data_IF_749433323107
#
_entry.id   IF_749433323107
#
_cell.length_a   1.000
_cell.length_b   1.000
_cell.length_c   1.000
_cell.angle_alpha   90.00
_cell.angle_beta   90.00
_cell.angle_gamma   90.00
#
_symmetry.space_group_name_H-M   'P 1'
#
loop_
_entity.id
_entity.type
_entity.pdbx_description
1 polymer ?
#
# COMPACT_ATOMS: atom_id res chain seq x y z
N UNK A 1 27.97 -4.72 40.41
CA UNK A 1 27.97 -5.48 38.33
C UNK A 1 26.89 -5.73 37.95
N UNK A 2 26.39 -4.65 37.14
CA UNK A 2 24.58 -4.21 36.96
C UNK A 2 25.47 -5.38 35.35
N UNK A 3 24.11 -5.78 35.33
CA UNK A 3 23.67 -6.43 33.84
C UNK A 3 22.11 -6.24 33.63
N UNK A 4 21.49 -5.55 32.75
CA UNK A 4 20.75 -4.90 32.17
C UNK A 4 20.21 -6.10 31.76
N UNK A 5 18.49 -6.54 32.76
CA UNK A 5 17.33 -6.34 32.11
C UNK A 5 16.53 -6.90 30.54
N UNK A 6 16.41 -8.34 30.23
CA UNK A 6 16.05 -8.81 29.32
C UNK A 6 14.05 -8.35 29.22
N UNK A 7 13.82 -7.46 29.16
CA UNK A 7 12.39 -6.82 29.45
C UNK A 7 11.48 -5.94 29.06
N UNK A 8 12.03 -4.82 28.03
CA UNK A 8 11.71 -4.10 27.03
C UNK A 8 10.35 -4.56 26.23
N UNK A 9 10.38 -5.47 25.29
CA UNK A 9 9.75 -6.02 24.32
C UNK A 9 8.96 -7.10 25.01
N UNK A 10 8.42 -7.27 25.92
CA UNK A 10 7.94 -8.24 26.31
C UNK A 10 6.85 -7.02 27.29
N UNK A 11 7.02 -5.88 27.84
CA UNK A 11 6.42 -5.17 28.37
C UNK A 11 5.56 -4.25 27.35
N UNK A 12 6.26 -4.02 26.27
CA UNK A 12 6.29 -3.35 25.08
C UNK A 12 4.41 -4.21 24.36
N UNK A 13 4.77 -5.64 24.40
CA UNK A 13 3.97 -6.34 23.61
C UNK A 13 2.48 -6.83 24.09
N UNK A 14 2.60 -6.20 25.77
CA UNK A 14 1.69 -6.57 26.44
C UNK A 14 0.95 -5.55 26.29
N UNK A 15 1.68 -4.29 26.65
CA UNK A 15 0.60 -3.04 26.38
C UNK A 15 -0.14 -2.90 24.87
N UNK A 16 0.57 -3.51 23.94
CA UNK A 16 -0.04 -3.07 22.41
C UNK A 16 -1.42 -4.19 22.51
N UNK A 17 -1.37 -5.72 23.64
CA UNK A 17 -1.96 -6.70 23.46
C UNK A 17 -3.40 -5.89 24.18
N UNK A 18 -2.92 -5.20 25.09
CA UNK A 18 -4.17 -4.11 26.33
C UNK A 18 -4.87 -3.35 25.21
N UNK A 19 -4.26 -2.56 24.57
CA UNK A 19 -5.04 -1.17 23.56
C UNK A 19 -5.40 -1.98 22.23
N UNK A 20 -4.99 -3.10 22.00
CA UNK A 20 -6.11 -3.78 20.35
C UNK A 20 -7.28 -4.38 20.99
N UNK A 21 -7.01 -4.84 22.12
CA UNK A 21 -8.05 -5.15 22.61
C UNK A 21 -9.32 -4.29 23.29
N UNK A 22 -8.99 -3.45 23.65
CA UNK A 22 -9.49 -2.25 24.20
C UNK A 22 -10.34 -1.67 22.94
N UNK A 23 -9.65 -1.62 21.69
CA UNK A 23 -10.20 -1.30 20.60
C UNK A 23 -10.68 -2.33 19.59
N UNK A 24 -11.22 -3.20 20.26
CA UNK A 24 -12.28 -4.15 19.62
C UNK A 24 -12.22 -5.07 18.87
N UNK A 25 -10.52 -5.87 18.60
CA UNK A 25 -10.27 -6.76 18.14
C UNK A 25 -10.38 -7.85 18.90
N UNK A 26 -10.53 -9.02 17.97
CA UNK A 26 -10.85 -10.10 18.38
C UNK A 26 -9.54 -11.09 19.06
N UNK A 27 -9.86 -11.73 20.28
CA UNK A 27 -8.59 -11.92 20.92
C UNK A 27 -8.10 -12.95 20.29
N UNK A 28 -8.29 -13.48 19.40
CA UNK A 28 -7.75 -14.57 18.28
C UNK A 28 -6.92 -13.73 17.40
N UNK A 29 -7.41 -12.86 16.76
CA UNK A 29 -6.83 -12.32 16.12
C UNK A 29 -5.60 -11.54 16.95
N UNK A 30 -5.60 -11.16 18.08
CA UNK A 30 -4.69 -10.14 18.51
C UNK A 30 -3.70 -11.48 18.95
N UNK A 31 -4.10 -12.26 19.17
CA UNK A 31 -3.00 -13.27 19.34
C UNK A 31 -2.06 -13.82 18.64
N UNK A 32 -2.69 -13.75 17.32
CA UNK A 32 -2.20 -14.06 15.77
C UNK A 32 -0.96 -12.91 15.34
N UNK A 33 -1.47 -11.58 15.31
CA UNK A 33 -0.87 -10.39 15.32
C UNK A 33 0.43 -10.40 16.08
N UNK A 34 0.15 -10.62 17.07
CA UNK A 34 1.17 -10.23 18.22
C UNK A 34 2.06 -11.21 18.19
N UNK A 35 2.32 -12.42 17.52
CA UNK A 35 3.37 -13.68 17.06
C UNK A 35 3.68 -13.14 16.11
N UNK A 36 3.27 -12.38 15.41
CA UNK A 36 3.79 -11.89 13.75
C UNK A 36 4.70 -11.48 14.25
N UNK A 37 4.49 -10.20 15.46
CA UNK A 37 5.41 -8.96 15.64
C UNK A 37 6.45 -9.31 16.72
N UNK A 38 6.62 -10.76 17.40
CA UNK A 38 7.29 -10.90 18.18
C UNK A 38 8.49 -11.78 17.33
N UNK A 39 7.55 -12.55 16.05
CA UNK A 39 8.64 -13.26 15.42
C UNK A 39 9.71 -12.45 14.61
N UNK A 40 9.17 -11.21 14.07
CA UNK A 40 9.52 -10.46 13.20
C UNK A 40 10.78 -9.72 14.45
N UNK A 41 10.65 -9.39 15.62
CA UNK A 41 11.52 -8.74 16.57
C UNK A 41 12.65 -9.64 16.85
N UNK A 42 12.34 -10.93 17.03
CA UNK A 42 13.35 -12.01 17.09
C UNK A 42 14.22 -12.51 15.95
N UNK A 43 13.72 -11.95 14.40
CA UNK A 43 14.87 -12.01 13.29
C UNK A 43 15.23 -10.63 13.16
N UNK A 44 15.01 -9.38 13.63
CA UNK A 44 15.76 -8.38 13.96
C UNK A 44 16.48 -8.24 14.82
N UNK A 45 16.17 -8.31 15.62
CA UNK A 45 16.97 -8.35 16.82
C UNK A 45 17.15 -6.72 17.67
N UNK A 46 16.39 -5.93 16.93
CA UNK A 46 15.90 -4.41 17.34
C UNK A 46 15.07 -4.48 18.66
N UNK A 47 14.87 -3.28 19.49
CA UNK A 47 14.00 -2.50 19.56
C UNK A 47 12.36 -2.44 19.67
N UNK A 48 11.60 -2.96 20.27
CA UNK A 48 10.60 -2.41 19.25
C UNK A 48 9.61 -1.15 19.10
N UNK A 49 10.21 -0.40 20.41
CA UNK A 49 9.67 0.96 20.11
C UNK A 49 10.53 1.83 18.97
N UNK A 50 11.84 1.24 18.76
CA UNK A 50 12.30 2.15 17.99
C UNK A 50 11.73 1.68 16.20
N UNK A 51 11.40 0.17 16.35
CA UNK A 51 11.04 -0.47 14.97
C UNK A 51 9.64 0.05 14.50
N UNK A 52 8.72 -0.18 15.51
CA UNK A 52 7.36 0.23 15.29
C UNK A 52 6.86 1.55 15.72
N UNK A 53 7.17 1.86 16.73
CA UNK A 53 7.43 3.23 17.07
C UNK A 53 6.17 3.56 18.48
N UNK A 54 5.92 3.84 19.37
CA UNK A 54 5.21 3.81 20.91
C UNK A 54 3.78 2.69 20.67
N UNK A 55 3.93 2.22 21.49
CA UNK A 55 2.24 0.84 21.41
C UNK A 55 1.17 1.75 21.15
N UNK A 56 0.60 2.93 21.48
CA UNK A 56 -0.39 3.71 21.80
C UNK A 56 -0.05 4.28 20.03
N UNK A 57 0.34 4.50 19.20
CA UNK A 57 0.57 4.81 18.35
C UNK A 57 0.15 3.79 17.03
N UNK A 58 1.18 2.62 17.29
CA UNK A 58 1.09 1.28 16.75
C UNK A 58 -0.05 0.94 16.80
N UNK A 59 -0.90 0.79 18.02
CA UNK A 59 -2.13 0.16 18.07
C UNK A 59 -3.74 1.38 17.11
N UNK A 60 -3.12 2.29 17.67
CA UNK A 60 -4.22 2.98 16.52
C UNK A 60 -4.12 2.74 15.20
N UNK A 61 -2.80 2.59 14.76
CA UNK A 61 -2.64 2.32 13.24
C UNK A 61 -3.46 0.66 12.99
N UNK A 62 -3.01 -0.22 13.73
CA UNK A 62 -3.48 -1.27 13.46
C UNK A 62 -4.48 -1.46 13.44
N UNK A 63 -5.38 -0.51 14.30
CA UNK A 63 -7.19 -0.90 14.88
C UNK A 63 -8.13 0.10 13.58
N UNK A 64 -7.03 0.75 12.91
CA UNK A 64 -7.88 2.24 11.98
C UNK A 64 -7.48 0.66 10.54
N UNK A 65 -6.33 -0.23 10.22
CA UNK A 65 -6.38 -1.06 9.20
C UNK A 65 -7.16 -2.21 9.58
N UNK A 66 -7.63 -2.42 10.72
CA UNK A 66 -8.61 -3.69 10.99
C UNK A 66 -10.10 -3.48 11.32
N UNK A 67 -10.30 -2.09 11.12
CA UNK A 67 -11.99 -1.83 11.65
C UNK A 67 -12.29 -2.46 10.37
N UNK A 68 -13.38 -3.01 10.10
CA UNK A 68 -14.08 -3.39 9.66
C UNK A 68 -14.48 -1.94 8.22
N UNK A 69 -13.95 -1.94 7.40
CA UNK A 69 -13.98 -0.95 6.28
C UNK A 69 -15.46 -0.22 6.66
N UNK A 70 -15.78 0.68 7.52
CA UNK A 70 -16.95 1.68 7.32
C UNK A 70 -16.93 1.45 5.84
N UNK A 71 -18.00 0.89 5.55
CA UNK A 71 -18.54 0.51 4.05
C UNK A 71 -18.11 2.16 3.23
N UNK A 72 -16.99 2.23 2.64
CA UNK A 72 -17.16 3.68 1.85
C UNK A 72 -18.26 3.65 1.50
N UNK A 73 -18.86 4.47 1.79
CA UNK A 73 -20.29 5.02 1.76
C UNK A 73 -19.67 5.59 -0.31
N UNK A 74 -20.55 4.87 -1.02
CA UNK A 74 -20.60 4.68 -1.93
C UNK A 74 -20.69 6.18 -2.78
N UNK A 75 -19.36 7.10 -3.29
CA UNK A 75 -19.27 8.18 -2.94
C UNK A 75 -20.36 8.87 -3.93
N UNK A 76 -21.03 9.54 -3.83
CA UNK A 76 -22.21 9.93 -4.30
C UNK A 76 -22.03 10.52 -5.87
N UNK A 77 -22.67 10.45 -6.34
CA UNK A 77 -22.41 10.42 -8.20
C UNK A 77 -21.88 11.60 -8.34
N UNK A 78 -22.00 12.79 -7.40
CA UNK A 78 -21.40 14.01 -7.07
C UNK A 78 -19.84 14.21 -6.08
N UNK A 79 -19.43 13.53 -5.98
CA UNK A 79 -18.37 13.39 -4.95
C UNK A 79 -17.22 14.01 -5.42
N UNK A 80 -16.95 15.46 -4.88
CA UNK A 80 -15.69 16.27 -5.43
C UNK A 80 -14.34 15.62 -5.86
N UNK A 81 -14.04 14.09 -4.59
CA UNK A 81 -13.05 13.60 -4.34
C UNK A 81 -13.10 11.81 -4.34
N UNK A 82 -12.43 11.36 -5.20
CA UNK A 82 -12.15 10.27 -5.65
C UNK A 82 -11.32 9.28 -5.37
N UNK A 83 -11.71 8.33 -4.23
CA UNK A 83 -10.04 7.27 -4.35
C UNK A 83 -10.10 5.78 -5.00
N UNK A 84 -8.83 6.23 -5.60
CA UNK A 84 -8.81 4.81 -6.54
C UNK A 84 -7.03 3.73 -6.31
N UNK A 85 -6.86 2.91 -6.71
CA UNK A 85 -5.66 2.11 -6.72
C UNK A 85 -5.54 1.43 -7.74
N UNK A 86 -4.25 1.32 -8.63
CA UNK A 86 -3.86 0.51 -9.66
C UNK A 86 -2.50 -0.47 -9.30
N UNK A 87 -2.25 -1.24 -9.90
CA UNK A 87 -1.17 -2.08 -10.14
C UNK A 87 0.11 -1.24 -10.90
N UNK A 88 1.14 -1.80 -10.21
CA UNK A 88 2.76 -1.22 -10.79
C UNK A 88 2.70 -0.75 -12.11
N UNK A 89 1.49 -1.45 -12.93
CA UNK A 89 2.15 -1.50 -14.91
C UNK A 89 1.04 -0.49 -15.52
N UNK A 90 -0.56 -0.23 -14.65
CA UNK A 90 -1.32 0.47 -15.10
C UNK A 90 -1.34 2.06 -14.59
N UNK A 91 -0.91 2.28 -13.29
CA UNK A 91 -1.12 3.24 -12.72
C UNK A 91 -0.65 4.30 -13.20
N UNK A 92 0.50 4.82 -13.77
CA UNK A 92 0.53 5.93 -14.84
C UNK A 92 -0.26 6.19 -15.85
N UNK A 93 -0.60 5.44 -16.68
CA UNK A 93 -1.56 5.01 -17.45
C UNK A 93 -3.01 5.84 -17.14
N UNK A 94 -3.42 4.86 -16.28
CA UNK A 94 -5.00 5.51 -15.65
C UNK A 94 -4.32 6.85 -14.84
N UNK A 95 -3.58 7.48 -14.15
CA UNK A 95 -3.00 9.04 -13.87
C UNK A 95 -3.33 9.99 -14.75
N UNK A 96 -2.94 9.18 -16.09
CA UNK A 96 -2.90 10.26 -17.46
C UNK A 96 -3.99 10.49 -17.92
N UNK A 97 -4.81 9.22 -18.15
CA UNK A 97 -6.31 9.05 -18.45
C UNK A 97 -7.24 10.21 -17.72
N UNK A 98 -7.06 9.59 -16.12
CA UNK A 98 -7.87 10.69 -15.56
C UNK A 98 -7.29 12.25 -15.47
N UNK A 99 -6.00 12.42 -15.51
CA UNK A 99 -5.29 13.42 -15.36
C UNK A 99 -6.10 14.66 -16.65
N UNK A 100 -6.42 13.83 -17.82
CA UNK A 100 -6.75 14.45 -18.80
C UNK A 100 -8.79 14.58 -18.80
N UNK A 101 -9.42 14.10 -17.79
CA UNK A 101 -10.65 14.34 -17.70
C UNK A 101 -10.32 15.40 -16.71
N UNK A 102 -9.71 16.02 -16.26
CA UNK A 102 -9.77 16.96 -14.76
C UNK A 102 -9.39 16.44 -13.50
N UNK A 103 -9.47 15.18 -13.20
CA UNK A 103 -8.79 14.95 -11.92
C UNK A 103 -7.36 15.04 -11.77
N UNK A 104 -7.09 16.01 -10.74
CA UNK A 104 -6.15 16.08 -9.51
C UNK A 104 -6.06 15.01 -8.82
N UNK A 105 -4.60 14.47 -8.43
CA UNK A 105 -4.08 13.84 -7.28
C UNK A 105 -3.61 15.04 -6.38
N UNK A 106 -4.48 14.48 -5.06
CA UNK A 106 -4.03 15.95 -4.29
C UNK A 106 -2.60 15.43 -3.22
N UNK A 107 -3.36 13.51 -2.73
CA UNK A 107 -2.05 12.83 -2.30
C UNK A 107 -1.73 11.60 -2.72
N UNK A 108 -1.13 10.52 -2.45
CA UNK A 108 -1.09 9.15 -2.28
C UNK A 108 -0.97 8.62 -1.01
N UNK A 109 -1.81 8.15 -0.26
CA UNK A 109 -1.84 7.66 0.95
C UNK A 109 -0.75 6.41 1.11
N UNK A 110 -0.80 6.19 2.41
CA UNK A 110 0.20 5.16 2.65
C UNK A 110 -0.21 3.43 1.81
N UNK A 111 -1.27 3.19 1.86
CA UNK A 111 -1.95 2.20 1.41
C UNK A 111 -2.02 1.99 -0.19
N UNK A 112 -1.06 2.96 -0.91
CA UNK A 112 -1.19 3.22 -2.51
C UNK A 112 -2.23 3.81 -2.91
N UNK A 113 -3.36 4.40 -2.45
CA UNK A 113 -4.52 4.93 -3.19
C UNK A 113 -4.31 6.14 -3.31
N UNK A 114 -4.46 6.98 -4.75
CA UNK A 114 -4.95 7.90 -5.25
C UNK A 114 -6.11 8.72 -4.50
N UNK A 115 -5.73 9.94 -3.98
CA UNK A 115 -6.99 10.36 -3.71
C UNK A 115 -6.97 11.97 -4.51
N UNK A 116 -8.00 11.58 -5.19
CA UNK A 116 -7.93 12.53 -6.48
C UNK A 116 -9.56 13.22 -6.14
N UNK A 117 -9.16 14.71 -6.17
CA UNK A 117 -10.26 15.89 -6.66
C UNK A 117 -10.15 16.33 -8.06
N UNK A 118 -11.70 17.17 -8.12
CA UNK A 118 -11.54 17.55 -9.26
C UNK A 118 -12.04 19.13 -9.01
N UNK A 119 -12.31 20.32 -9.34
CA UNK A 119 -12.29 21.70 -9.65
C UNK A 119 -13.73 21.53 -10.44
N UNK A 120 -15.21 21.88 -9.71
CA UNK A 120 -16.15 21.46 -10.38
C UNK A 120 -16.61 22.79 -11.36
N UNK A 121 -16.01 23.99 -10.66
CA UNK A 121 -15.99 25.46 -11.90
C UNK A 121 -14.83 25.35 -12.76
N UNK A 122 -13.60 25.47 -12.43
CA UNK A 122 -13.10 24.89 -13.25
C UNK A 122 -11.51 24.20 -13.70
N UNK A 123 -12.36 22.95 -14.46
CA UNK A 123 -11.77 21.50 -14.36
C UNK A 123 -10.47 21.89 -15.19
N UNK A 124 -9.32 21.64 -14.67
CA UNK A 124 -7.88 21.58 -15.55
C UNK A 124 -7.41 20.14 -15.26
N UNK A 125 -6.69 19.84 -17.25
CA UNK A 125 -5.96 19.15 -16.84
C UNK A 125 -4.61 19.29 -16.28
N UNK A 126 -4.41 17.54 -16.38
CA UNK A 126 -3.12 17.21 -15.15
C UNK A 126 -2.27 15.83 -16.02
N UNK A 127 -0.58 16.18 -15.75
CA UNK A 127 -0.39 15.01 -16.29
C UNK A 127 0.57 14.49 -15.25
N UNK A 128 1.21 13.65 -15.04
CA UNK A 128 1.42 12.94 -14.06
C UNK A 128 3.02 11.85 -14.37
N UNK A 129 3.70 12.46 -13.51
CA UNK A 129 4.75 11.20 -13.55
C UNK A 129 5.64 10.36 -12.40
N UNK A 130 5.67 9.19 -12.77
CA UNK A 130 6.12 8.02 -11.51
C UNK A 130 8.10 8.61 -11.70
N UNK A 131 8.67 8.37 -10.63
CA UNK A 131 9.81 8.23 -10.35
C UNK A 131 10.64 7.29 -9.32
N UNK A 132 11.35 6.10 -9.74
CA UNK A 132 11.56 5.30 -8.84
C UNK A 132 12.59 5.75 -7.13
N UNK A 133 12.66 6.32 -6.36
CA UNK A 133 13.57 7.39 -5.93
C UNK A 133 14.82 6.41 -5.58
N UNK A 134 16.06 6.14 -5.07
CA UNK A 134 17.36 5.71 -4.62
C UNK A 134 17.41 6.49 -3.07
N UNK A 135 17.98 5.83 -2.42
CA UNK A 135 18.36 6.63 -0.76
C UNK A 135 19.22 7.59 -1.74
N UNK A 136 19.48 8.78 -1.24
CA UNK A 136 20.93 10.01 -1.22
C UNK A 136 20.25 10.92 -2.59
N UNK A 137 19.38 10.24 -3.37
CA UNK A 137 18.98 10.88 -4.64
C UNK A 137 17.61 11.56 -5.16
N UNK A 138 16.95 11.98 -3.70
CA UNK A 138 15.79 12.60 -3.51
C UNK A 138 15.33 14.41 -4.34
N UNK A 139 16.53 14.67 -3.15
CA UNK A 139 16.72 16.21 -3.71
C UNK A 139 17.28 16.44 -4.82
N UNK A 140 17.92 15.80 -5.50
CA UNK A 140 18.33 16.04 -7.11
C UNK A 140 17.20 15.72 -7.87
N UNK A 141 16.12 14.92 -7.64
CA UNK A 141 15.02 14.80 -8.43
C UNK A 141 14.26 15.28 -8.20
N UNK A 142 13.91 16.18 -7.14
CA UNK A 142 12.95 16.96 -6.83
C UNK A 142 13.26 18.30 -7.48
N UNK A 143 14.56 18.66 -7.31
CA UNK A 143 15.18 19.97 -7.84
C UNK A 143 15.18 20.08 -9.24
N UNK A 144 15.61 19.22 -9.67
CA UNK A 144 15.42 18.96 -11.39
C UNK A 144 13.82 18.63 -12.12
N UNK A 145 12.69 18.32 -11.29
CA UNK A 145 11.53 17.61 -11.65
C UNK A 145 10.60 19.17 -11.60
N UNK A 146 11.10 20.05 -10.29
CA UNK A 146 10.66 21.10 -10.35
C UNK A 146 10.76 22.43 -10.62
N UNK A 147 11.87 22.59 -11.76
CA UNK A 147 12.55 23.25 -12.92
C UNK A 147 11.59 23.12 -14.02
N UNK A 148 11.40 21.86 -14.17
CA UNK A 148 10.11 21.48 -14.98
C UNK A 148 8.91 21.48 -15.10
N UNK A 149 8.60 22.22 -13.82
CA UNK A 149 7.33 22.76 -13.69
C UNK A 149 6.15 21.38 -12.62
N UNK A 150 7.19 20.33 -12.12
CA UNK A 150 6.38 19.30 -11.57
C UNK A 150 6.70 19.29 -10.50
N UNK A 151 5.49 18.79 -9.87
CA UNK A 151 5.27 19.10 -8.08
C UNK A 151 5.00 17.65 -7.29
N UNK A 152 5.67 17.39 -6.45
CA UNK A 152 5.37 15.80 -5.75
C UNK A 152 3.69 16.14 -5.06
N UNK A 153 3.30 14.99 -5.50
CA UNK A 153 2.11 14.58 -5.05
C UNK A 153 1.56 13.57 -4.23
N UNK A 154 2.69 12.81 -3.42
CA UNK A 154 2.89 11.12 -2.79
C UNK A 154 4.03 10.61 -2.77
N UNK A 155 3.98 9.81 -2.46
CA UNK A 155 5.22 8.61 -2.08
C UNK A 155 4.50 7.15 -1.59
N UNK A 156 4.08 5.99 -2.70
CA UNK A 156 4.46 4.74 -2.32
C UNK A 156 5.00 3.78 -2.62
N UNK A 157 6.21 3.19 -1.28
CA UNK A 157 7.08 2.58 -1.41
C UNK A 157 8.23 2.98 -1.72
N UNK A 158 9.05 2.67 -3.07
CA UNK A 158 10.22 3.68 -3.50
C UNK A 158 9.94 4.18 -4.53
N UNK A 159 8.51 4.66 -4.78
CA UNK A 159 7.70 5.38 -5.88
C UNK A 159 7.55 6.24 -5.46
N UNK A 160 7.89 7.92 -6.17
CA UNK A 160 7.20 8.93 -5.81
C UNK A 160 6.38 9.68 -6.94
N UNK A 161 5.43 10.09 -6.77
CA UNK A 161 4.25 10.65 -7.56
C UNK A 161 5.07 11.99 -8.15
N UNK A 162 4.39 12.65 -8.88
CA UNK A 162 4.44 14.26 -9.20
C UNK A 162 3.43 14.05 -10.29
N UNK A 163 2.99 15.86 -10.26
CA UNK A 163 2.30 15.99 -11.38
C UNK A 163 2.61 17.50 -11.44
N UNK A 164 1.54 18.17 -12.60
CA UNK A 164 1.66 19.41 -13.56
C UNK A 164 0.45 19.97 -13.99
N UNK A 165 -0.08 21.02 -13.86
CA UNK A 165 -1.21 21.37 -14.62
C UNK A 165 -0.74 21.25 -16.16
N UNK A 166 -1.59 21.04 -16.84
CA UNK A 166 -1.28 21.13 -18.26
C UNK A 166 -1.75 22.57 -19.24
N UNK A 167 -1.54 23.42 -17.65
CA UNK A 167 -2.31 24.56 -18.41
C UNK A 167 -0.74 25.48 -18.28
N UNK A 168 0.71 24.39 -17.79
CA UNK A 168 1.71 24.49 -17.90
C UNK A 168 2.48 24.81 -19.33
N UNK A 169 1.78 24.01 -19.84
CA UNK A 169 2.40 23.55 -21.39
C UNK A 169 1.24 24.37 -22.66
N UNK A 170 -0.14 24.52 -21.85
CA UNK A 170 -0.97 24.32 -23.36
C UNK A 170 -1.83 25.75 -23.15
N UNK A 171 -1.41 26.35 -21.68
CA UNK A 171 -1.94 27.35 -21.41
C UNK A 171 -4.03 27.21 -21.26
N UNK A 172 -4.83 28.42 -21.36
CA UNK A 172 -6.16 28.24 -21.09
C UNK A 172 -6.61 27.18 -21.89
N UNK A 173 -6.21 26.43 -22.94
CA UNK A 173 -6.63 24.97 -23.59
C UNK A 173 -6.46 23.94 -22.52
N UNK A 174 -5.63 23.89 -21.64
CA UNK A 174 -5.86 22.79 -20.42
C UNK A 174 -7.39 22.62 -19.87
N UNK A 175 -8.38 24.02 -20.00
CA UNK A 175 -9.71 23.92 -19.05
C UNK A 175 -10.20 22.94 -19.95
N UNK A 176 -11.35 22.67 -19.03
CA UNK A 176 -12.06 21.57 -19.87
C UNK A 176 -13.56 22.04 -20.19
N UNK A 177 -14.40 22.30 -20.72
CA UNK A 177 -15.49 23.01 -21.08
C UNK A 177 -16.62 21.64 -21.00
N UNK A 178 -16.63 20.40 -20.78
CA UNK A 178 -17.68 19.84 -20.38
C UNK A 178 -16.58 18.18 -19.75
N UNK A 179 -16.32 18.18 -18.51
CA UNK A 179 -15.91 17.32 -17.77
C UNK A 179 -16.97 15.55 -17.91
N UNK A 180 -15.53 14.46 -18.41
CA UNK A 180 -16.46 13.30 -17.98
C UNK A 180 -17.26 13.33 -16.53
N UNK A 181 -18.11 12.18 -16.46
CA UNK A 181 -18.62 11.61 -15.15
C UNK A 181 -17.78 11.31 -14.73
N UNK A 182 -17.91 11.61 -13.04
CA UNK A 182 -17.15 10.77 -12.11
C UNK A 182 -17.29 9.26 -12.55
N UNK A 183 -15.74 8.79 -11.94
CA UNK A 183 -15.64 7.35 -12.27
C UNK A 183 -16.11 7.13 -10.77
N UNK A 184 -16.72 5.45 -11.05
CA UNK A 184 -17.66 4.80 -10.16
C UNK A 184 -16.41 3.80 -9.87
N UNK A 185 -15.40 3.06 -10.66
CA UNK A 185 -14.64 2.09 -10.51
C UNK A 185 -13.47 2.55 -9.43
N UNK A 186 -12.80 2.00 -8.23
CA UNK A 186 -11.59 2.04 -7.17
C UNK A 186 -10.49 1.72 -7.54
N UNK A 187 -10.46 0.04 -8.25
CA UNK A 187 -9.95 -0.76 -8.58
C UNK A 187 -9.29 -1.39 -10.04
N UNK A 188 -7.84 -0.50 -10.22
CA UNK A 188 -7.45 -1.38 -11.75
C UNK A 188 -6.52 -2.67 -11.33
N UNK A 189 -6.82 -3.51 -12.14
CA UNK A 189 -5.49 -4.45 -12.35
C UNK A 189 -5.70 -5.03 -13.65
N UNK A 190 -3.92 -5.19 -14.17
CA UNK A 190 -4.01 -5.28 -15.20
C UNK A 190 -3.67 -7.28 -15.34
N UNK A 191 -3.58 -7.61 -16.98
CA UNK A 191 -3.55 -8.97 -17.13
C UNK A 191 -1.72 -9.29 -17.03
N UNK A 192 -0.78 -7.94 -17.06
CA UNK A 192 0.52 -8.15 -16.28
C UNK A 192 0.44 -8.89 -14.63
N UNK A 193 -0.16 -7.49 -14.17
CA UNK A 193 -0.25 -8.10 -12.73
C UNK A 193 -0.62 -9.44 -12.49
N UNK A 194 -2.15 -10.49 -12.88
CA UNK A 194 -2.36 -11.45 -12.69
C UNK A 194 -1.04 -12.50 -13.32
N UNK A 195 -0.71 -12.43 -14.38
CA UNK A 195 0.71 -13.10 -15.21
C UNK A 195 1.94 -13.36 -14.20
N UNK A 196 2.31 -11.75 -13.37
CA UNK A 196 2.91 -11.52 -12.40
C UNK A 196 2.79 -12.67 -11.07
N UNK A 197 1.76 -12.81 -10.58
CA UNK A 197 0.79 -13.61 -9.26
C UNK A 197 1.09 -14.66 -9.76
N UNK A 198 0.69 -15.29 -10.93
CA UNK A 198 1.02 -16.34 -11.63
C UNK A 198 2.06 -17.28 -11.64
N UNK A 199 3.57 -16.41 -12.10
CA UNK A 199 4.68 -16.66 -12.04
C UNK A 199 5.36 -17.06 -10.33
N UNK A 200 4.86 -15.83 -9.65
CA UNK A 200 5.38 -16.12 -8.41
C UNK A 200 4.66 -17.55 -7.69
N UNK A 201 3.39 -17.77 -7.90
CA UNK A 201 2.66 -19.14 -7.36
C UNK A 201 3.31 -19.95 -7.67
N UNK A 202 3.61 -19.79 -9.61
CA UNK A 202 4.39 -21.12 -9.91
C UNK A 202 5.92 -21.19 -9.39
N UNK A 203 6.64 -20.58 -9.26
CA UNK A 203 8.04 -20.69 -8.45
C UNK A 203 7.65 -21.18 -6.76
N UNK A 204 6.90 -20.41 -6.26
CA UNK A 204 6.24 -20.96 -4.99
C UNK A 204 5.93 -22.46 -4.52
N UNK A 205 5.14 -23.02 -5.53
CA UNK A 205 4.18 -24.56 -5.77
C UNK A 205 5.84 -25.54 -6.38
N UNK A 206 6.47 -24.93 -7.34
CA UNK A 206 8.06 -25.51 -7.33
C UNK A 206 8.60 -25.74 -6.26
N UNK A 207 8.96 -24.63 -5.31
CA UNK A 207 9.98 -24.61 -4.44
C UNK A 207 9.11 -25.85 -3.42
N UNK A 208 7.70 -25.54 -3.30
CA UNK A 208 7.35 -26.44 -2.65
C UNK A 208 7.54 -27.70 -2.76
N UNK A 209 7.25 -28.14 -4.47
CA UNK A 209 7.02 -29.64 -4.83
C UNK A 209 8.30 -30.31 -4.32
N UNK A 210 9.70 -29.67 -4.95
CA UNK A 210 10.90 -29.69 -4.70
C UNK A 210 11.32 -29.94 -3.21
N UNK A 211 10.33 -30.12 -2.55
CA UNK A 211 10.48 -30.53 -0.77
C UNK A 211 10.09 -31.55 -0.41
N UNK A 212 8.97 -32.00 -1.35
CA UNK A 212 8.64 -33.54 -0.87
C UNK A 212 8.84 -34.22 -1.26
N UNK A 213 9.76 -34.12 -2.49
CA UNK A 213 11.26 -35.15 -2.58
C UNK A 213 11.86 -35.19 -1.58
N UNK A 214 11.87 -34.84 -0.87
CA UNK A 214 13.21 -34.34 0.17
C UNK A 214 12.76 -34.20 1.26
N UNK A 215 12.44 -35.20 2.02
CA UNK A 215 11.70 -35.52 3.18
C UNK A 215 12.62 -36.49 4.02
N UNK A 216 13.43 -36.89 4.03
CA UNK A 216 14.54 -37.83 4.03
C UNK A 216 15.57 -37.17 4.85
N UNK A 217 15.94 -35.50 4.53
CA UNK A 217 17.11 -34.85 5.07
C UNK A 217 17.03 -33.53 5.65
N UNK A 218 17.44 -33.27 7.06
CA UNK A 218 17.02 -32.47 7.64
C UNK A 218 17.73 -31.53 7.10
N UNK A 219 16.71 -30.22 7.17
CA UNK A 219 16.45 -28.73 7.04
C UNK A 219 17.37 -28.04 8.46
N UNK A 220 17.83 -26.81 8.30
CA UNK A 220 17.07 -25.51 9.00
C UNK A 220 17.75 -24.21 8.32
N UNK A 221 16.80 -23.18 8.55
CA UNK A 221 16.71 -21.81 8.74
C UNK A 221 16.38 -21.56 7.38
N UNK A 222 17.51 -21.62 5.89
CA UNK A 222 17.30 -20.82 4.80
C UNK A 222 15.53 -21.44 4.07
N UNK A 223 15.51 -22.77 4.61
CA UNK A 223 14.78 -22.94 3.86
C UNK A 223 12.65 -23.02 4.38
N UNK A 224 12.88 -22.66 5.50
CA UNK A 224 11.71 -22.16 6.32
C UNK A 224 11.11 -20.82 5.89
N UNK A 225 12.56 -19.90 5.21
CA UNK A 225 12.21 -18.66 4.92
C UNK A 225 11.20 -17.93 3.78
N UNK A 226 11.77 -19.10 2.75
CA UNK A 226 11.63 -18.98 1.33
C UNK A 226 9.51 -19.52 1.89
N UNK A 227 9.57 -20.42 2.54
CA UNK A 227 7.87 -21.34 2.34
C UNK A 227 7.64 -20.15 2.88
N UNK A 228 7.61 -19.89 4.21
CA UNK A 228 7.23 -18.42 4.96
C UNK A 228 6.23 -17.30 3.73
N UNK A 229 7.66 -16.81 2.93
CA UNK A 229 7.28 -16.01 1.98
C UNK A 229 6.60 -15.80 1.17
N UNK A 230 6.56 -17.35 0.53
CA UNK A 230 5.66 -18.40 -0.09
C UNK A 230 4.24 -18.26 0.23
N UNK A 231 4.11 -18.32 1.22
CA UNK A 231 2.71 -18.63 2.05
C UNK A 231 2.04 -17.48 2.32
N UNK A 232 2.82 -16.05 2.57
CA UNK A 232 2.24 -15.02 2.64
C UNK A 232 2.06 -13.96 1.91
N UNK A 233 2.69 -14.57 0.97
CA UNK A 233 2.39 -13.96 -0.37
C UNK A 233 1.40 -14.32 -1.53
N UNK A 234 0.92 -15.93 -0.64
CA UNK A 234 -0.54 -16.21 -1.36
C UNK A 234 -1.69 -16.22 -0.93
N UNK A 235 -1.33 -15.92 0.97
CA UNK A 235 -2.17 -15.08 1.93
C UNK A 235 -2.87 -14.10 1.05
N UNK A 236 -1.98 -12.96 1.14
CA UNK A 236 -2.05 -11.69 0.63
C UNK A 236 -2.89 -11.39 -0.77
N UNK A 237 -2.32 -12.33 -1.85
CA UNK A 237 -3.31 -12.61 -3.22
C UNK A 237 -4.93 -13.25 -3.07
N UNK A 238 -4.54 -14.25 -2.24
CA UNK A 238 -5.99 -14.31 -1.91
C UNK A 238 -7.24 -13.61 -0.96
N UNK A 239 -6.55 -12.81 0.21
CA UNK A 239 -7.17 -11.74 0.77
C UNK A 239 -7.62 -10.88 -0.05
N UNK A 240 -6.44 -10.37 -1.30
CA UNK A 240 -7.34 -9.12 -2.08
C UNK A 240 -8.13 -9.88 -3.31
N UNK A 241 -7.55 -11.47 -3.41
CA UNK A 241 -9.14 -11.72 -4.06
C UNK A 241 -10.48 -11.69 -4.11
N UNK A 242 -10.38 -12.17 -2.48
CA UNK A 242 -11.59 -12.30 -1.65
C UNK A 242 -12.41 -11.16 -1.59
N UNK A 243 -11.41 -9.95 -1.33
CA UNK A 243 -12.29 -8.55 -1.69
C UNK A 243 -12.51 -8.08 -2.56
N UNK A 244 -12.22 -8.13 -3.81
CA UNK A 244 -12.19 -8.39 -5.27
C UNK A 244 -13.43 -9.02 -5.53
N UNK A 245 -13.62 -10.37 -5.17
CA UNK A 245 -15.06 -10.70 -5.65
C UNK A 245 -16.27 -10.77 -4.37
N UNK A 246 -16.06 -10.40 -3.80
CA UNK A 246 -16.94 -9.72 -2.64
C UNK A 246 -17.83 -8.25 -3.14
N UNK A 247 -16.84 -7.46 -3.82
CA UNK A 247 -17.36 -6.36 -4.38
C UNK A 247 -18.33 -6.74 -5.65
N UNK A 248 -17.77 -7.40 -6.44
CA UNK A 248 -18.58 -8.08 -7.98
C UNK A 248 -19.92 -8.57 -7.80
N UNK A 249 -20.52 -9.42 -6.22
CA UNK A 249 -21.69 -9.77 -6.17
C UNK A 249 -22.23 -8.73 -5.85
N UNK A 250 -22.18 -7.58 -5.02
CA UNK A 250 -23.00 -6.93 -4.80
C UNK A 250 -23.40 -5.83 -5.86
#
# INVERSE_FOLDING_TARGET
MSGETAHPAGAYFEELAVLLAEAGMPADRVGATLDEFAGYLAESGGDPEDEFGPAAEFAAELTAASAPAAEPAEPAADADTWRWTADLFHDVKLLDEYGAQGWEVDTVDARGLFVCTRDPEHPQQWEYRRELIAPGRRARVHDRLARDGWEPCGTWLRFEYFKRPRAASLGPAAELAAPPRAPRRTLFLSPGFYALVAVVLALAATTLLTRLDDLDGGLDTVAGLLCGAAAGALAATAVLWLAARRRDRR
#
